data_IF_553067573395
#
_entry.id   IF_553067573395
#
_cell.length_a   1.000
_cell.length_b   1.000
_cell.length_c   1.000
_cell.angle_alpha   90.00
_cell.angle_beta   90.00
_cell.angle_gamma   90.00
#
_symmetry.space_group_name_H-M   'P 1'
#
loop_
_entity.id
_entity.type
_entity.pdbx_description
1 polymer ?
#
# COMPACT_ATOMS: atom_id res chain seq x y z
N UNK A 1 24.80 23.65 25.17
CA UNK A 1 24.08 24.54 24.51
C UNK A 1 22.91 23.47 24.00
N UNK A 2 21.54 22.97 24.25
CA UNK A 2 21.15 22.11 24.28
C UNK A 2 19.87 22.55 22.87
N UNK A 3 20.01 21.87 21.88
CA UNK A 3 19.81 21.68 20.41
C UNK A 3 18.18 20.64 20.93
N UNK A 4 17.56 21.58 20.27
CA UNK A 4 15.94 20.88 20.86
C UNK A 4 15.94 19.67 19.72
N UNK A 5 15.64 18.69 19.68
CA UNK A 5 15.29 17.24 19.23
C UNK A 5 13.91 17.10 19.17
N UNK A 6 13.14 18.42 19.48
CA UNK A 6 11.49 18.45 19.51
C UNK A 6 10.70 17.94 18.15
N UNK A 7 11.13 18.11 17.42
CA UNK A 7 10.73 17.23 16.32
C UNK A 7 10.29 16.23 15.47
N UNK A 8 11.00 15.15 16.35
CA UNK A 8 11.43 14.01 15.41
C UNK A 8 10.08 13.03 15.46
N UNK A 9 9.01 13.20 16.21
CA UNK A 9 7.41 11.96 16.93
C UNK A 9 6.71 12.65 16.32
N UNK A 10 6.44 13.73 15.70
CA UNK A 10 4.64 14.56 15.26
C UNK A 10 4.54 13.47 13.97
N UNK A 11 3.84 12.44 13.23
CA UNK A 11 3.80 12.32 12.16
C UNK A 11 3.34 13.09 11.22
N UNK A 12 4.16 13.23 9.80
CA UNK A 12 3.56 14.25 8.96
C UNK A 12 2.15 13.75 8.04
N UNK A 13 1.11 14.39 8.52
CA UNK A 13 -0.10 13.99 7.59
C UNK A 13 -0.28 14.56 5.92
N UNK A 14 -0.21 13.54 5.08
CA UNK A 14 -0.58 13.90 3.97
C UNK A 14 -1.74 13.61 3.33
N UNK A 15 -2.31 13.88 2.08
CA UNK A 15 -3.28 13.68 2.09
C UNK A 15 -3.52 12.59 0.23
N UNK A 16 -4.20 11.87 0.49
CA UNK A 16 -4.08 10.65 -1.28
C UNK A 16 -4.40 11.01 -2.08
N UNK A 17 -4.18 11.23 -3.40
CA UNK A 17 -4.37 11.66 -4.36
C UNK A 17 -4.04 10.12 -5.38
N UNK A 18 -4.85 10.37 -6.50
CA UNK A 18 -4.25 9.22 -7.22
C UNK A 18 -2.56 8.59 -7.56
N UNK A 19 -2.40 8.07 -8.44
CA UNK A 19 -1.26 7.19 -8.95
C UNK A 19 -1.26 7.60 -10.16
N UNK A 20 -0.07 8.56 -10.44
CA UNK A 20 -0.17 8.46 -12.06
C UNK A 20 -0.07 7.08 -13.34
N UNK A 21 -0.96 7.20 -14.33
CA UNK A 21 -0.99 5.74 -14.83
C UNK A 21 0.04 5.29 -14.97
N UNK A 22 0.95 5.82 -15.49
CA UNK A 22 2.52 5.40 -15.62
C UNK A 22 2.97 4.44 -14.39
N UNK A 23 2.61 4.69 -13.25
CA UNK A 23 3.21 4.44 -11.48
C UNK A 23 2.13 2.79 -11.33
N UNK A 24 0.77 2.47 -11.91
CA UNK A 24 -0.11 1.56 -11.44
C UNK A 24 0.77 0.45 -11.28
N UNK A 25 0.36 -0.46 -10.61
CA UNK A 25 0.74 -1.55 -9.97
C UNK A 25 2.15 -1.57 -9.96
N UNK A 26 2.87 -0.75 -9.86
CA UNK A 26 4.48 -0.90 -8.99
C UNK A 26 4.90 -0.69 -8.28
N UNK A 27 3.62 -0.74 -7.08
CA UNK A 27 4.33 -0.41 -5.84
C UNK A 27 4.83 0.80 -5.40
N UNK A 28 4.70 1.60 -5.97
CA UNK A 28 5.99 2.87 -5.59
C UNK A 28 4.61 4.29 -5.07
N UNK A 29 5.68 4.82 -4.07
CA UNK A 29 4.71 6.14 -3.87
C UNK A 29 4.91 7.28 -4.59
N UNK A 30 4.79 8.63 -4.72
CA UNK A 30 4.90 9.99 -4.68
C UNK A 30 4.86 10.95 -4.01
N UNK A 31 5.14 11.68 -3.57
CA UNK A 31 4.99 12.82 -2.17
C UNK A 31 5.34 14.21 -2.80
N UNK A 32 4.47 15.26 -2.51
CA UNK A 32 4.72 16.86 -2.56
C UNK A 32 6.01 16.53 -2.34
N UNK A 33 6.93 17.23 -3.44
CA UNK A 33 8.72 17.70 -3.30
C UNK A 33 9.17 18.77 -2.10
N UNK A 34 8.04 19.29 -1.45
CA UNK A 34 8.59 20.45 -0.64
C UNK A 34 8.38 19.37 1.01
N UNK A 35 7.09 18.44 0.67
CA UNK A 35 7.11 17.63 2.37
C UNK A 35 8.23 16.46 2.07
N UNK A 36 8.51 16.04 1.09
CA UNK A 36 9.64 15.34 0.67
C UNK A 36 10.97 16.47 1.27
N UNK A 37 11.59 17.24 1.08
CA UNK A 37 12.44 18.37 1.18
C UNK A 37 12.52 18.53 2.72
N UNK A 38 11.21 18.84 3.41
CA UNK A 38 11.12 19.10 4.70
C UNK A 38 11.16 18.03 5.36
N UNK A 39 11.26 16.30 5.33
CA UNK A 39 11.22 14.99 5.88
C UNK A 39 12.74 14.89 5.84
N UNK A 40 13.55 15.79 4.69
CA UNK A 40 15.05 15.25 4.39
C UNK A 40 14.78 13.17 3.73
N UNK A 41 13.61 12.80 2.93
CA UNK A 41 13.13 11.60 2.46
C UNK A 41 14.44 12.08 0.90
N UNK A 42 14.49 10.94 0.54
CA UNK A 42 15.12 10.33 -0.68
C UNK A 42 14.79 9.47 -1.26
N UNK A 43 14.76 9.38 -2.86
CA UNK A 43 14.19 8.68 -3.77
C UNK A 43 14.60 7.60 -3.23
N UNK A 44 14.22 6.78 -3.38
CA UNK A 44 14.08 5.23 -3.04
C UNK A 44 14.59 4.63 -1.38
N UNK A 45 13.83 5.97 -0.73
CA UNK A 45 13.52 5.19 0.63
C UNK A 45 12.48 4.65 1.07
N UNK A 46 12.01 3.57 2.13
CA UNK A 46 10.92 3.09 1.98
C UNK A 46 10.15 4.12 3.23
N UNK A 47 8.86 4.20 2.76
CA UNK A 47 8.08 4.81 3.51
C UNK A 47 7.18 4.17 4.22
N UNK A 48 6.66 4.03 5.53
CA UNK A 48 5.92 3.48 6.15
C UNK A 48 4.78 4.10 5.83
N UNK A 49 3.42 4.16 5.67
CA UNK A 49 2.06 5.11 5.67
C UNK A 49 1.37 4.31 6.36
N UNK A 50 0.46 5.12 7.09
CA UNK A 50 0.12 4.71 8.44
C UNK A 50 -1.63 4.95 8.20
N UNK A 51 -2.60 4.21 8.28
CA UNK A 51 -4.13 5.05 8.37
C UNK A 51 -4.39 5.17 9.72
N UNK A 52 -4.55 6.65 9.97
CA UNK A 52 -4.82 6.79 11.26
C UNK A 52 -5.64 6.37 12.57
N UNK A 53 -7.01 6.27 11.79
CA UNK A 53 -8.77 5.19 12.40
C UNK A 53 -8.38 3.85 12.13
N UNK A 54 -7.87 3.03 10.56
CA UNK A 54 -8.08 1.98 10.77
C UNK A 54 -7.19 0.84 11.40
N UNK A 55 -6.13 1.31 11.98
CA UNK A 55 -5.17 1.00 12.68
C UNK A 55 -4.62 -0.38 11.44
N UNK A 56 -4.56 -0.03 10.19
CA UNK A 56 -3.91 -0.63 9.08
C UNK A 56 -2.24 0.28 8.73
N UNK A 57 -1.08 -0.40 7.80
CA UNK A 57 -0.07 0.43 7.89
C UNK A 57 0.46 -0.34 6.64
N UNK A 58 0.99 -0.11 5.64
CA UNK A 58 1.46 -0.40 4.66
C UNK A 58 3.11 0.11 4.01
N UNK A 59 3.35 0.09 3.12
CA UNK A 59 5.15 0.28 3.05
C UNK A 59 5.25 0.21 1.45
N UNK A 60 5.54 1.76 0.93
CA UNK A 60 6.13 1.55 -0.33
C UNK A 60 7.69 2.52 -0.79
N UNK A 61 8.38 2.25 -1.77
CA UNK A 61 9.21 2.99 -2.45
C UNK A 61 9.36 4.65 -2.66
N UNK A 62 9.63 5.68 -2.11
CA UNK A 62 9.34 6.74 -2.48
C UNK A 62 10.19 7.20 -4.30
N UNK A 63 9.55 7.79 -4.77
CA UNK A 63 9.97 8.15 -6.22
C UNK A 63 9.56 9.70 -6.26
N UNK A 64 10.26 10.31 -7.21
CA UNK A 64 10.66 11.79 -7.36
C UNK A 64 8.72 12.32 -7.76
N UNK A 65 8.62 13.21 -6.67
CA UNK A 65 7.17 14.12 -6.66
C UNK A 65 7.38 14.54 -8.04
N UNK A 66 5.99 15.30 -8.81
CA UNK A 66 6.20 15.69 -9.86
C UNK A 66 6.24 17.67 -9.31
N UNK A 67 6.85 18.71 -10.26
CA UNK A 67 6.41 20.07 -9.96
C UNK A 67 5.20 20.56 -9.70
N UNK A 68 3.91 19.94 -10.28
CA UNK A 68 2.60 19.93 -10.31
C UNK A 68 1.95 19.56 -9.13
N UNK A 69 2.27 19.13 -8.01
CA UNK A 69 2.76 18.73 -6.32
C UNK A 69 3.31 19.25 -5.63
N UNK A 70 3.70 20.50 -6.16
CA UNK A 70 4.20 21.27 -4.51
C UNK A 70 3.27 22.14 -4.04
N UNK A 71 4.00 21.82 -2.97
CA UNK A 71 2.74 22.92 -1.97
C UNK A 71 1.59 22.36 -1.67
N UNK A 72 1.05 21.31 -1.74
CA UNK A 72 -0.18 20.52 -2.05
C UNK A 72 -0.62 19.19 -0.64
N UNK A 73 0.76 19.30 -0.11
CA UNK A 73 0.46 18.56 1.15
C UNK A 73 0.18 16.76 0.50
N UNK A 74 0.84 15.98 -0.60
CA UNK A 74 -0.11 15.11 -0.67
C UNK A 74 0.21 13.75 -1.15
N UNK A 75 0.32 12.97 -1.13
CA UNK A 75 0.39 11.48 -1.42
C UNK A 75 -0.09 10.88 -2.76
N UNK A 76 0.75 10.64 -3.83
CA UNK A 76 -0.02 9.76 -5.13
C UNK A 76 0.48 8.36 -4.48
N UNK A 77 -0.95 7.24 -4.54
CA UNK A 77 -0.34 6.04 -4.40
C UNK A 77 -1.50 5.37 -5.14
N UNK A 78 -1.29 4.17 -5.72
CA UNK A 78 -2.13 3.17 -6.49
C UNK A 78 -3.38 2.49 -5.72
N UNK A 79 -4.10 1.95 -6.46
CA UNK A 79 -5.48 1.23 -5.87
C UNK A 79 -4.71 0.04 -5.16
N UNK A 80 -3.85 -0.27 -5.04
CA UNK A 80 -3.37 -1.57 -4.30
C UNK A 80 -2.77 -1.23 -2.87
N UNK A 81 -1.90 -0.11 -3.07
CA UNK A 81 -1.46 0.69 -1.22
C UNK A 81 -2.55 0.98 -0.97
N UNK A 82 -3.80 1.97 -1.70
CA UNK A 82 -4.57 2.05 -0.87
C UNK A 82 -5.53 1.19 -0.32
N UNK A 83 -5.78 -0.11 -1.05
CA UNK A 83 -6.63 -1.47 -0.19
C UNK A 83 -5.28 -1.69 0.83
N UNK A 84 -4.52 -1.82 1.07
CA UNK A 84 -3.96 -2.36 2.43
C UNK A 84 -4.27 -1.29 3.52
N UNK A 85 -4.09 0.10 2.83
CA UNK A 85 -4.82 0.85 4.18
C UNK A 85 -6.44 0.74 4.27
N UNK A 86 -6.93 0.28 3.51
CA UNK A 86 -8.48 0.49 3.62
C UNK A 86 -8.88 1.71 3.45
N UNK A 87 -8.02 2.84 2.92
CA UNK A 87 -7.97 3.85 2.66
C UNK A 87 -9.01 4.72 1.28
N UNK A 88 -9.15 5.60 1.15
CA UNK A 88 -10.14 6.24 -0.12
C UNK A 88 -9.20 7.39 -0.74
N UNK A 89 -9.28 7.66 -1.74
CA UNK A 89 -8.98 8.92 -2.12
C UNK A 89 -9.31 10.39 -1.52
N UNK A 90 -8.37 11.15 -1.18
CA UNK A 90 -8.75 12.45 -0.03
C UNK A 90 -8.79 12.16 1.46
N UNK A 91 -8.89 11.07 1.75
CA UNK A 91 -8.56 10.52 3.27
C UNK A 91 -6.73 10.59 3.22
N UNK A 92 -6.82 11.32 4.71
CA UNK A 92 -5.40 11.62 5.71
C UNK A 92 -4.77 10.20 5.72
N UNK A 93 -3.48 10.41 5.64
CA UNK A 93 -2.41 9.25 6.18
C UNK A 93 -1.17 9.84 6.89
N UNK A 94 -0.75 9.19 7.54
CA UNK A 94 0.55 9.51 8.69
C UNK A 94 2.21 8.67 7.48
N UNK A 95 2.99 9.39 7.45
CA UNK A 95 4.32 8.66 7.07
C UNK A 95 5.14 8.87 7.74
N UNK A 96 6.21 7.83 7.31
CA UNK A 96 7.36 7.98 8.41
C UNK A 96 8.34 7.15 7.71
N UNK A 97 9.45 7.32 7.58
CA UNK A 97 11.34 7.03 7.02
C UNK A 97 11.41 5.63 7.53
N UNK A 98 11.49 4.31 7.12
CA UNK A 98 11.85 3.11 7.64
C UNK A 98 12.90 2.66 7.45
N UNK A 99 13.48 1.89 7.54
CA UNK A 99 14.18 0.65 7.19
C UNK A 99 13.46 -0.45 6.77
N UNK A 100 14.25 -0.65 5.48
CA UNK A 100 13.76 -2.69 5.30
C UNK A 100 15.17 -3.17 4.69
N UNK A 101 15.12 -4.37 5.27
CA UNK A 101 15.87 -5.27 5.30
C UNK A 101 15.68 -6.21 3.68
N UNK A 102 16.74 -6.23 3.16
CA UNK A 102 16.75 -7.54 1.79
C UNK A 102 15.72 -8.60 2.35
N UNK A 103 14.99 -9.56 2.04
CA UNK A 103 14.05 -10.60 1.91
C UNK A 103 14.81 -11.97 1.46
N UNK A 104 15.29 -12.93 2.54
CA UNK A 104 15.43 -13.68 2.53
C UNK A 104 14.27 -14.89 1.53
N UNK A 105 12.97 -15.09 2.82
CA UNK A 105 11.95 -15.97 2.29
C UNK A 105 10.46 -14.97 2.24
N UNK A 106 10.06 -14.98 1.26
CA UNK A 106 9.06 -14.79 1.11
C UNK A 106 7.27 -15.46 0.95
N UNK A 107 6.81 -16.02 1.98
CA UNK A 107 5.58 -16.60 1.73
C UNK A 107 4.38 -15.48 1.41
N UNK A 108 3.41 -15.80 -0.05
CA UNK A 108 2.48 -15.37 -0.62
C UNK A 108 1.28 -16.37 -0.23
N UNK A 109 0.14 -15.75 -0.68
CA UNK A 109 -1.42 -16.64 -0.21
C UNK A 109 -1.02 -17.51 -1.88
N UNK A 110 -1.30 -18.68 -1.50
CA UNK A 110 -1.30 -19.29 -3.26
C UNK A 110 -2.88 -19.14 -3.73
N UNK A 111 -2.71 -18.06 -4.84
CA UNK A 111 -3.90 -18.39 -5.82
C UNK A 111 -3.71 -19.26 -6.89
N UNK A 112 -4.45 -19.94 -7.31
CA UNK A 112 -4.42 -21.21 -8.33
C UNK A 112 -3.77 -20.40 -10.19
N UNK A 113 -3.61 -19.46 -10.01
CA UNK A 113 -2.93 -18.38 -11.08
C UNK A 113 -1.76 -17.89 -11.42
N UNK A 114 -0.79 -18.55 -9.75
CA UNK A 114 0.22 -17.61 -9.96
C UNK A 114 0.98 -18.11 -10.81
N UNK A 115 2.60 -17.49 -11.30
CA UNK A 115 3.67 -18.03 -12.68
C UNK A 115 3.73 -19.54 -11.55
N UNK A 116 3.91 -20.76 -12.20
CA UNK A 116 4.51 -21.86 -11.93
C UNK A 116 6.07 -21.82 -11.12
N UNK A 117 6.87 -20.27 -11.71
CA UNK A 117 8.25 -19.85 -11.20
C UNK A 117 8.37 -19.45 -10.77
N UNK A 118 8.45 -19.57 -9.18
CA UNK A 118 9.18 -18.91 -8.22
C UNK A 118 10.10 -17.72 -8.59
N UNK A 119 11.07 -18.35 -9.15
CA UNK A 119 12.49 -17.38 -9.57
C UNK A 119 11.88 -15.87 -10.63
N UNK A 120 11.04 -16.49 -11.58
CA UNK A 120 10.53 -15.60 -12.08
C UNK A 120 9.33 -14.57 -11.60
N UNK A 121 9.29 -15.05 -10.54
CA UNK A 121 8.07 -14.07 -9.80
C UNK A 121 9.16 -13.00 -9.13
N UNK A 122 9.69 -14.22 -8.15
CA UNK A 122 10.96 -12.55 -7.63
C UNK A 122 11.61 -11.78 -8.36
N UNK A 123 12.57 -11.99 -9.51
CA UNK A 123 12.41 -11.17 -10.99
C UNK A 123 11.10 -9.97 -10.97
N UNK A 124 10.41 -10.34 -11.43
CA UNK A 124 9.08 -9.53 -11.25
C UNK A 124 8.73 -8.31 -10.48
N UNK A 125 8.99 -8.78 -9.12
CA UNK A 125 8.67 -8.53 -7.94
C UNK A 125 9.58 -7.44 -7.31
N UNK A 126 10.91 -7.57 -8.12
CA UNK A 126 12.42 -6.82 -7.83
C UNK A 126 12.07 -5.53 -7.37
N UNK A 127 12.71 -5.18 -6.06
CA UNK A 127 12.74 -3.66 -5.61
C UNK A 127 11.15 -3.40 -4.97
N UNK A 128 10.44 -4.31 -4.83
CA UNK A 128 8.73 -4.09 -4.06
C UNK A 128 9.40 -4.03 -2.56
N UNK A 129 8.78 -3.22 -1.80
CA UNK A 129 8.89 -3.69 -0.26
C UNK A 129 7.54 -3.98 0.60
N UNK A 130 7.63 -4.13 0.88
CA UNK A 130 6.23 -5.43 1.25
C UNK A 130 6.24 -5.36 3.11
N UNK A 131 5.28 -5.32 3.54
CA UNK A 131 5.11 -5.43 5.17
C UNK A 131 4.07 -6.75 5.18
N UNK A 132 3.93 -7.32 6.16
CA UNK A 132 2.88 -8.50 6.56
C UNK A 132 1.57 -8.01 6.34
N UNK A 133 0.74 -8.87 5.78
CA UNK A 133 -0.55 -8.38 5.17
C UNK A 133 -0.64 -7.40 4.12
N UNK A 134 0.57 -7.39 3.19
CA UNK A 134 0.06 -6.29 2.10
C UNK A 134 -0.45 -7.29 0.97
N UNK A 135 -1.14 -6.16 0.54
CA UNK A 135 -1.63 -7.08 -1.01
C UNK A 135 -0.98 -6.40 -2.03
N UNK A 136 0.34 -7.43 -2.68
CA UNK A 136 0.57 -6.88 -4.00
C UNK A 136 0.03 -7.01 -5.55
N UNK A 137 -0.38 -6.20 -6.10
CA UNK A 137 -1.05 -6.36 -7.46
C UNK A 137 0.04 -6.13 -8.41
N UNK A 138 -0.07 -6.82 -9.39
CA UNK A 138 0.92 -6.87 -10.48
C UNK A 138 -0.41 -7.50 -12.00
N UNK A 139 0.12 -7.27 -13.82
CA UNK A 139 -0.27 -7.41 -14.18
C UNK A 139 0.71 -8.65 -15.02
N UNK A 140 -0.30 -9.96 -14.88
CA UNK A 140 0.56 -10.90 -15.98
C UNK A 140 -0.41 -11.75 -16.60
N UNK A 141 -0.02 -12.26 -17.85
CA UNK A 141 -1.01 -13.17 -18.94
C UNK A 141 -2.50 -12.13 -19.00
N UNK A 142 -2.07 -11.00 -18.84
CA UNK A 142 -3.42 -9.56 -19.49
C UNK A 142 -4.31 -9.32 -18.52
N UNK A 143 -4.08 -10.26 -16.92
CA UNK A 143 -4.90 -10.43 -16.10
C UNK A 143 -4.19 -10.02 -14.74
N UNK A 144 -5.34 -8.81 -13.83
CA UNK A 144 -4.58 -8.37 -12.43
C UNK A 144 -4.23 -9.47 -11.45
N UNK A 145 -3.20 -10.29 -10.97
CA UNK A 145 -2.61 -10.90 -9.92
C UNK A 145 -2.47 -10.60 -8.76
N UNK A 146 -3.30 -10.43 -7.76
CA UNK A 146 -2.80 -9.78 -6.53
C UNK A 146 -2.56 -11.00 -5.61
N UNK A 147 -1.50 -11.00 -5.00
CA UNK A 147 -0.95 -11.67 -3.95
C UNK A 147 -1.20 -11.18 -2.64
N UNK A 148 -1.27 -11.61 -1.54
CA UNK A 148 -1.01 -11.59 0.22
C UNK A 148 -0.11 -12.35 0.66
N UNK A 149 1.01 -10.67 1.27
CA UNK A 149 2.22 -11.01 1.72
C UNK A 149 1.60 -12.02 3.18
N UNK A 150 1.74 -13.38 3.67
CA UNK A 150 1.47 -13.90 4.71
C UNK A 150 2.51 -13.81 5.41
N UNK A 151 3.94 -13.89 5.05
CA UNK A 151 4.78 -14.05 6.42
C UNK A 151 6.32 -13.98 5.48
N UNK A 152 7.34 -13.38 6.13
CA UNK A 152 8.55 -13.09 5.44
C UNK A 152 9.87 -13.43 6.36
N UNK A 153 11.07 -13.60 5.54
CA UNK A 153 11.92 -13.47 6.84
C UNK A 153 13.14 -12.31 5.92
N UNK A 154 14.02 -11.68 7.09
CA UNK A 154 13.95 -11.63 8.41
C UNK A 154 12.95 -11.16 9.13
N UNK A 155 12.32 -11.47 10.05
CA UNK A 155 11.16 -11.23 11.21
C UNK A 155 11.60 -9.55 11.45
N UNK A 156 11.25 -8.40 10.31
CA UNK A 156 11.55 -6.99 10.70
C UNK A 156 10.29 -6.44 10.25
N UNK A 157 10.24 -4.76 10.60
CA UNK A 157 8.87 -4.52 10.38
C UNK A 157 8.46 -4.41 8.63
N UNK A 158 9.61 -4.58 7.65
CA UNK A 158 9.18 -4.37 6.44
C UNK A 158 9.89 -5.07 5.76
N UNK A 159 10.27 -5.67 4.65
CA UNK A 159 10.96 -6.25 3.75
C UNK A 159 11.71 -6.18 2.46
N UNK A 160 12.49 -5.33 1.75
CA UNK A 160 12.71 -5.30 0.08
C UNK A 160 12.98 -6.96 -0.56
N UNK A 161 11.77 -7.19 -1.49
CA UNK A 161 12.04 -7.96 -2.87
C UNK A 161 13.31 -8.28 -3.49
N UNK A 162 13.98 -8.62 -3.26
CA UNK A 162 15.51 -9.19 -4.47
C UNK A 162 14.95 -10.23 -5.10
N UNK A 163 16.18 -10.13 -6.15
CA UNK A 163 16.18 -11.49 -7.13
C UNK A 163 16.44 -12.85 -6.35
N UNK A 164 17.06 -12.54 -5.51
CA UNK A 164 17.12 -14.13 -4.44
C UNK A 164 16.57 -14.59 -3.55
N UNK A 165 15.33 -13.90 -3.31
CA UNK A 165 14.30 -13.91 -2.30
C UNK A 165 13.75 -15.35 -2.48
N UNK A 166 13.35 -16.06 -1.55
CA UNK A 166 12.77 -17.50 -2.48
C UNK A 166 11.54 -17.54 -2.01
N UNK A 167 10.63 -17.55 -2.89
CA UNK A 167 9.26 -17.28 -2.56
C UNK A 167 8.37 -18.92 -2.65
N UNK A 168 7.58 -18.37 -1.62
CA UNK A 168 7.15 -19.76 -1.20
C UNK A 168 5.53 -19.73 -1.21
N UNK A 169 4.47 -20.80 -1.32
CA UNK A 169 3.18 -20.61 -1.34
C UNK A 169 2.44 -21.02 -0.29
N UNK A 170 1.77 -20.47 0.18
CA UNK A 170 0.78 -21.28 1.14
C UNK A 170 -0.56 -21.57 0.69
N UNK A 171 -0.64 -23.05 0.52
CA UNK A 171 -2.14 -23.14 -0.15
C UNK A 171 -3.23 -23.06 1.12
N UNK A 172 -3.00 -23.08 2.26
CA UNK A 172 -4.16 -23.04 3.11
C UNK A 172 -5.07 -21.62 3.45
N UNK A 173 -4.66 -20.34 2.33
CA UNK A 173 -5.20 -19.40 2.63
C UNK A 173 -6.07 -18.86 1.87
N UNK A 174 -6.94 -19.60 1.17
CA UNK A 174 -8.17 -18.99 0.74
C UNK A 174 -9.15 -18.42 1.72
N UNK A 175 -9.22 -18.80 2.77
CA UNK A 175 -9.92 -18.01 4.06
C UNK A 175 -9.57 -16.78 4.07
N UNK A 176 -8.17 -16.54 4.15
CA UNK A 176 -7.70 -15.41 4.81
C UNK A 176 -7.83 -14.34 3.41
N UNK A 177 -7.72 -15.13 1.98
CA UNK A 177 -8.03 -13.92 0.86
C UNK A 177 -9.60 -13.79 0.64
N UNK A 178 -10.33 -14.65 1.25
CA UNK A 178 -11.57 -13.69 1.17
C UNK A 178 -11.72 -12.81 2.28
N UNK A 179 -11.13 -12.77 3.54
CA UNK A 179 -11.47 -11.79 4.32
C UNK A 179 -10.84 -10.20 3.93
N UNK A 180 -9.75 -10.04 2.76
CA UNK A 180 -8.95 -9.22 3.04
C UNK A 180 -9.71 -8.75 1.39
N UNK A 181 -10.42 -9.26 0.31
CA UNK A 181 -11.10 -8.88 -0.35
C UNK A 181 -12.52 -8.39 -0.56
N UNK A 182 -12.92 -8.57 1.21
CA UNK A 182 -14.32 -7.97 1.84
C UNK A 182 -13.74 -5.85 1.66
N UNK A 183 -14.68 -5.85 0.30
CA UNK A 183 -15.17 -3.91 0.36
C UNK A 183 -14.78 -3.78 1.87
N UNK A 184 -14.57 -2.72 2.39
CA UNK A 184 -15.11 -2.26 3.53
C UNK A 184 -15.93 -1.27 2.89
N UNK A 185 -17.71 -1.15 2.87
CA UNK A 185 -18.49 -0.78 3.14
C UNK A 185 -18.35 0.01 3.58
N UNK A 186 -17.73 1.22 3.62
CA UNK A 186 -18.11 2.84 3.88
C UNK A 186 -19.64 2.69 3.87
N UNK A 187 -21.05 2.94 5.03
CA UNK A 187 -22.05 2.64 4.87
C UNK A 187 -22.11 4.44 4.17
N UNK A 188 -22.23 4.53 3.35
CA UNK A 188 -22.62 5.80 2.32
C UNK A 188 -24.08 5.88 3.01
N UNK A 189 -24.78 6.23 3.61
CA UNK A 189 -25.80 6.76 4.72
C UNK A 189 -26.67 6.05 3.50
N UNK A 190 -27.27 5.54 4.24
CA UNK A 190 -28.84 4.25 3.82
C UNK A 190 -30.07 5.24 3.62
N UNK A 191 -29.88 6.82 4.00
CA UNK A 191 -30.85 7.68 4.31
C UNK A 191 -31.51 8.58 2.64
N UNK A 192 -30.99 7.91 1.85
CA UNK A 192 -32.01 8.62 0.03
C UNK A 192 -32.74 7.52 -0.23
N UNK A 193 -32.10 6.36 -0.40
CA UNK A 193 -32.70 5.43 -1.14
C UNK A 193 -34.20 4.88 -0.54
N UNK A 194 -34.57 4.93 0.58
CA UNK A 194 -35.30 3.96 1.39
C UNK A 194 -36.75 5.59 1.84
N UNK A 195 -36.29 6.70 2.00
CA UNK A 195 -37.07 7.67 1.58
C UNK A 195 -38.13 7.86 0.40
N UNK A 196 -37.69 7.31 -0.87
CA UNK A 196 -38.26 7.13 -2.12
C UNK A 196 -38.93 5.51 -2.42
N UNK A 197 -39.05 4.54 -1.24
CA UNK A 197 -40.12 3.57 -1.11
C UNK A 197 -41.09 3.93 -0.86
N UNK A 198 -41.12 4.56 0.35
CA UNK A 198 -42.42 5.07 1.22
C UNK A 198 -43.73 5.79 0.43
N UNK A 199 -43.29 6.37 -0.39
CA UNK A 199 -44.37 7.25 -1.48
C UNK A 199 -45.65 6.46 -2.27
N UNK A 200 -44.57 5.38 -3.37
CA UNK A 200 -45.74 3.97 -3.56
C UNK A 200 -46.58 3.14 -2.91
N UNK A 201 -46.70 3.37 -1.67
CA UNK A 201 -47.73 2.85 -1.06
C UNK A 201 -48.46 3.15 -0.70
N UNK A 202 -49.32 4.30 -1.55
CA UNK A 202 -50.26 5.16 -1.08
C UNK A 202 -50.67 5.82 -2.20
N UNK A 203 -50.82 4.94 -3.36
CA UNK A 203 -51.65 5.30 -4.97
C UNK A 203 -52.04 3.50 -5.31
#
# INVERSE_FOLDING_TARGET
>A
MVGIDLYQDNPRKVRIKDAFKEDAGRGIIRIDPDVTNELNFKVGDVIKILHPFANKNTVALLYTGKNEDKETNIIRMDPSLRKNLGASIDDLVEIKKIEASEAENITFSGLSLIPRDPQALARKLEKRVVTKGDILSFYAMARRIDLVVLDFEPKVEAVKINFNTKIVFSEKSTVAYAELRRPTIRSVGRSALEEKLQKISYE
#
